data_IF_325354887333
#
_entry.id   IF_325354887333
#
_cell.length_a   1.000
_cell.length_b   1.000
_cell.length_c   1.000
_cell.angle_alpha   90.00
_cell.angle_beta   90.00
_cell.angle_gamma   90.00
#
_symmetry.space_group_name_H-M   'P 1'
#
loop_
_entity.id
_entity.type
_entity.pdbx_description
1 polymer ?
#
# COMPACT_ATOMS: atom_id res chain seq x y z
N UNK A 1 37.58 -6.53 -37.17
CA UNK A 1 37.67 -6.40 -35.61
C UNK A 1 38.46 -4.99 -35.44
N UNK A 2 36.42 -4.83 -34.69
CA UNK A 2 36.90 -3.37 -34.16
C UNK A 2 37.16 -3.54 -32.52
N UNK A 3 38.39 -2.54 -32.13
CA UNK A 3 38.96 -2.25 -31.01
C UNK A 3 37.50 -2.06 -30.23
N UNK A 4 37.21 -2.87 -28.98
CA UNK A 4 35.86 -2.65 -28.27
C UNK A 4 35.99 -0.89 -27.59
N UNK A 5 35.83 -0.07 -28.29
CA UNK A 5 35.66 1.43 -28.27
C UNK A 5 34.02 1.17 -28.66
N UNK A 6 32.58 1.04 -27.66
CA UNK A 6 31.46 1.24 -27.70
C UNK A 6 31.29 2.89 -26.99
N UNK A 7 31.33 3.55 -27.78
CA UNK A 7 30.69 4.87 -27.72
C UNK A 7 30.49 4.95 -26.68
N UNK A 8 31.23 5.99 -25.63
CA UNK A 8 30.91 5.93 -24.15
C UNK A 8 29.21 6.37 -24.11
N UNK A 9 28.25 7.11 -25.45
CA UNK A 9 27.31 7.48 -25.25
C UNK A 9 26.32 6.20 -24.69
N UNK A 10 26.82 5.00 -24.88
CA UNK A 10 25.87 3.52 -24.05
C UNK A 10 26.16 3.88 -22.93
N UNK A 11 27.21 4.05 -22.24
CA UNK A 11 27.23 3.88 -20.77
C UNK A 11 26.81 4.77 -19.87
N UNK A 12 26.58 5.99 -20.38
CA UNK A 12 25.56 7.20 -19.51
C UNK A 12 24.09 6.41 -19.24
N UNK A 13 23.98 4.84 -19.62
CA UNK A 13 22.36 4.80 -19.63
C UNK A 13 22.37 3.32 -18.85
N UNK A 14 23.86 2.96 -18.23
CA UNK A 14 24.11 1.41 -17.20
C UNK A 14 23.74 0.54 -18.60
N UNK A 15 24.41 0.79 -19.80
CA UNK A 15 24.13 -0.84 -20.71
C UNK A 15 25.24 -1.05 -20.79
N UNK A 16 26.72 -0.37 -20.41
CA UNK A 16 27.95 -0.80 -20.52
C UNK A 16 28.43 -2.21 -19.33
N UNK A 17 27.24 -2.49 -18.69
CA UNK A 17 27.81 -4.22 -17.87
C UNK A 17 27.24 -4.99 -18.69
N UNK A 18 25.94 -5.03 -19.31
CA UNK A 18 25.63 -5.75 -19.98
C UNK A 18 26.45 -5.91 -21.79
N UNK A 19 26.90 -4.77 -21.66
CA UNK A 19 27.74 -5.14 -23.53
C UNK A 19 28.95 -5.97 -22.86
N UNK A 20 29.77 -5.78 -21.95
CA UNK A 20 31.01 -6.28 -21.55
C UNK A 20 30.95 -7.99 -21.14
N UNK A 21 29.59 -8.40 -21.32
CA UNK A 21 29.51 -10.04 -21.05
C UNK A 21 30.25 -10.90 -22.58
N UNK A 22 31.36 -11.18 -22.72
CA UNK A 22 31.82 -12.03 -23.61
C UNK A 22 30.87 -12.55 -24.26
N UNK A 23 29.79 -12.66 -24.41
CA UNK A 23 28.72 -13.74 -24.78
C UNK A 23 27.93 -12.98 -25.35
N UNK A 24 27.66 -11.56 -24.99
CA UNK A 24 26.69 -10.52 -25.23
C UNK A 24 26.47 -10.25 -26.91
N UNK A 25 27.48 -10.30 -27.71
CA UNK A 25 27.65 -10.17 -28.70
C UNK A 25 27.75 -10.88 -30.01
N UNK A 26 27.00 -12.27 -29.64
CA UNK A 26 26.95 -13.39 -30.72
C UNK A 26 25.51 -12.78 -31.92
N UNK A 27 25.96 -11.70 -32.57
CA UNK A 27 25.40 -11.30 -33.56
C UNK A 27 25.03 -12.75 -34.46
N UNK A 28 25.69 -13.64 -34.79
CA UNK A 28 25.40 -14.48 -35.67
C UNK A 28 24.21 -15.57 -35.12
N UNK A 29 23.90 -15.52 -33.43
CA UNK A 29 22.74 -15.89 -32.65
C UNK A 29 21.70 -15.42 -33.30
N UNK A 30 21.92 -13.77 -32.81
CA UNK A 30 20.60 -13.27 -33.56
C UNK A 30 20.20 -12.92 -34.28
N UNK A 31 21.23 -12.82 -35.55
CA UNK A 31 20.93 -13.51 -36.98
C UNK A 31 20.34 -14.78 -37.18
N UNK A 32 20.37 -15.71 -36.74
CA UNK A 32 20.18 -17.19 -37.08
C UNK A 32 18.67 -17.16 -36.73
N UNK A 33 18.04 -18.51 -37.77
CA UNK A 33 16.96 -19.05 -37.26
C UNK A 33 16.98 -19.36 -35.66
N UNK A 34 16.42 -18.70 -34.99
CA UNK A 34 16.13 -19.80 -33.55
C UNK A 34 14.94 -20.84 -33.70
N UNK A 35 15.78 -21.86 -33.12
CA UNK A 35 14.55 -23.09 -32.77
C UNK A 35 14.84 -23.06 -31.33
N UNK A 36 13.52 -24.12 -31.26
CA UNK A 36 12.89 -24.72 -29.42
C UNK A 36 14.16 -24.89 -29.28
N UNK A 37 15.03 -25.82 -29.41
CA UNK A 37 16.09 -26.06 -28.59
C UNK A 37 16.88 -24.84 -27.85
N UNK A 38 17.37 -23.56 -28.81
CA UNK A 38 17.66 -22.46 -28.49
C UNK A 38 17.09 -21.86 -27.28
N UNK A 39 15.75 -21.16 -27.57
CA UNK A 39 14.70 -21.22 -26.60
C UNK A 39 15.02 -21.62 -25.20
N UNK A 40 15.03 -23.35 -25.33
CA UNK A 40 15.01 -23.69 -24.13
C UNK A 40 16.25 -24.04 -23.13
N UNK A 41 17.53 -24.03 -24.17
CA UNK A 41 18.74 -23.30 -23.70
C UNK A 41 19.02 -21.86 -23.16
N UNK A 42 18.23 -20.75 -23.60
CA UNK A 42 18.32 -19.48 -22.75
C UNK A 42 17.28 -19.48 -21.39
N UNK A 43 16.10 -20.35 -21.86
CA UNK A 43 15.16 -20.52 -20.64
C UNK A 43 16.01 -20.83 -18.84
N UNK A 44 15.66 -19.71 -18.18
CA UNK A 44 16.07 -19.51 -16.70
C UNK A 44 14.99 -19.39 -16.44
N UNK A 45 14.92 -19.57 -14.76
CA UNK A 45 13.01 -19.75 -13.50
C UNK A 45 13.88 -18.59 -12.56
N UNK A 46 12.78 -17.74 -12.85
CA UNK A 46 12.96 -16.04 -12.37
C UNK A 46 11.96 -16.61 -10.82
N UNK A 47 12.43 -16.74 -9.73
CA UNK A 47 12.10 -16.64 -9.01
C UNK A 47 12.22 -15.59 -7.79
N UNK A 48 11.04 -14.51 -7.66
CA UNK A 48 10.85 -13.69 -6.47
C UNK A 48 10.75 -14.08 -5.20
N UNK A 49 10.77 -14.35 -4.05
CA UNK A 49 9.55 -14.22 -3.09
C UNK A 49 8.95 -12.79 -2.66
N UNK A 50 7.34 -13.19 -2.55
CA UNK A 50 7.03 -12.30 -1.79
C UNK A 50 6.10 -12.55 -0.91
N UNK A 51 6.01 -11.83 0.01
CA UNK A 51 5.49 -12.15 1.41
C UNK A 51 4.64 -10.97 2.05
N UNK A 52 3.01 -11.31 2.27
CA UNK A 52 2.72 -10.43 3.18
C UNK A 52 1.91 -10.10 4.09
N UNK A 53 1.41 -9.85 4.89
CA UNK A 53 0.96 -10.33 6.10
C UNK A 53 -0.35 -9.46 6.87
N UNK A 54 -0.83 -9.54 7.96
CA UNK A 54 -1.85 -8.13 7.93
C UNK A 54 -2.60 -9.07 9.63
N UNK A 55 -2.20 -8.23 10.53
CA UNK A 55 -2.84 -9.12 11.73
C UNK A 55 -4.20 -7.78 12.51
N UNK A 56 -4.97 -8.08 12.96
CA UNK A 56 -6.21 -6.90 13.58
C UNK A 56 -6.67 -7.60 14.69
N UNK A 57 -6.51 -7.24 15.79
CA UNK A 57 -7.42 -7.42 16.99
C UNK A 57 -8.37 -5.96 16.87
N UNK A 58 -9.67 -6.83 16.98
CA UNK A 58 -10.50 -4.98 17.28
C UNK A 58 -11.87 -5.22 18.36
N UNK A 59 -11.82 -4.75 19.32
CA UNK A 59 -12.79 -4.68 19.69
C UNK A 59 -14.09 -3.64 19.79
N UNK A 60 -15.28 -3.79 19.92
CA UNK A 60 -16.28 -2.78 19.65
C UNK A 60 -17.36 -3.01 21.06
N UNK A 61 -17.93 -1.94 21.28
CA UNK A 61 -19.14 -1.81 22.41
C UNK A 61 -19.95 -0.07 21.85
N UNK A 62 -21.19 -1.00 21.96
CA UNK A 62 -21.92 -0.31 21.38
C UNK A 62 -22.93 -0.36 22.58
N UNK A 63 -23.87 0.80 22.75
CA UNK A 63 -24.83 0.90 24.00
C UNK A 63 -25.84 2.17 23.71
N UNK A 64 -26.95 2.31 24.90
CA UNK A 64 -27.38 3.47 25.04
C UNK A 64 -26.96 4.04 26.18
N UNK A 65 -26.39 5.42 26.31
CA UNK A 65 -25.94 6.25 27.69
C UNK A 65 -27.39 6.65 28.33
N UNK A 66 -28.26 7.18 27.93
CA UNK A 66 -29.10 7.71 28.43
C UNK A 66 -30.78 7.98 27.25
N UNK A 67 -31.60 7.80 28.00
CA UNK A 67 -33.11 8.15 27.52
C UNK A 67 -33.32 9.77 27.23
N UNK A 68 -33.31 10.28 26.04
CA UNK A 68 -33.47 11.59 25.84
C UNK A 68 -35.13 11.78 25.33
N UNK A 69 -35.94 13.17 25.05
CA UNK A 69 -36.49 13.06 24.69
C UNK A 69 -37.85 12.88 23.70
N UNK A 70 -36.50 12.41 22.82
CA UNK A 70 -36.89 11.99 21.24
C UNK A 70 -35.94 10.39 21.02
N UNK A 71 -35.56 10.00 21.89
CA UNK A 71 -34.85 8.60 21.85
C UNK A 71 -33.87 8.05 22.71
N UNK A 72 -33.25 7.10 22.43
CA UNK A 72 -31.64 7.04 23.07
C UNK A 72 -30.34 7.78 22.76
N UNK A 73 -29.87 8.50 23.38
CA UNK A 73 -28.59 8.68 22.88
C UNK A 73 -27.16 7.06 23.13
N UNK A 74 -27.55 6.69 21.71
CA UNK A 74 -26.67 5.97 21.68
C UNK A 74 -24.97 6.11 21.49
N UNK A 75 -24.42 5.29 21.74
CA UNK A 75 -22.71 5.31 21.16
C UNK A 75 -22.49 3.87 20.97
N UNK A 76 -21.34 4.23 19.85
CA UNK A 76 -20.16 2.79 19.57
C UNK A 76 -19.08 3.73 19.94
N UNK A 77 -17.59 2.76 20.29
CA UNK A 77 -16.93 2.64 20.78
C UNK A 77 -15.81 1.96 20.32
N UNK A 78 -14.91 1.83 19.38
CA UNK A 78 -13.62 1.12 18.76
C UNK A 78 -12.45 1.24 19.65
N UNK A 79 -12.00 -0.03 19.74
CA UNK A 79 -10.26 0.12 19.26
C UNK A 79 -9.91 -1.12 19.02
N UNK A 80 -8.39 -0.43 18.08
CA UNK A 80 -8.14 -1.45 17.03
C UNK A 80 -6.63 -1.60 17.56
N UNK A 81 -5.94 -2.79 17.13
CA UNK A 81 -4.30 -2.85 17.18
C UNK A 81 -4.22 -3.50 15.70
N UNK A 82 -3.58 -3.36 14.92
CA UNK A 82 -3.11 -3.84 13.63
C UNK A 82 -1.82 -3.93 13.50
N UNK A 83 -1.25 -5.34 13.32
CA UNK A 83 -0.06 -5.19 12.62
C UNK A 83 0.12 -5.93 11.46
N UNK A 84 0.76 -5.11 9.88
CA UNK A 84 1.43 -5.85 8.94
C UNK A 84 2.47 -4.94 8.23
N UNK A 85 2.60 -6.53 7.51
CA UNK A 85 3.88 -5.65 6.93
C UNK A 85 4.14 -6.61 5.49
N UNK A 86 5.43 -6.65 4.73
CA UNK A 86 5.76 -6.99 3.96
C UNK A 86 7.16 -7.44 4.03
N UNK A 87 7.57 -8.32 2.71
CA UNK A 87 9.17 -8.81 2.51
C UNK A 87 8.93 -9.00 0.94
N UNK A 88 9.32 -8.49 -0.27
CA UNK A 88 9.65 -8.67 -1.49
C UNK A 88 11.32 -9.06 -1.91
N UNK A 89 11.63 -10.17 -1.98
CA UNK A 89 13.65 -9.86 -2.33
C UNK A 89 13.62 -10.05 -4.13
N UNK A 90 14.44 -9.49 -4.50
CA UNK A 90 14.86 -9.47 -5.98
C UNK A 90 15.40 -10.97 -6.29
N UNK A 91 15.37 -11.67 -7.42
CA UNK A 91 16.58 -12.78 -7.44
C UNK A 91 17.36 -12.44 -7.80
N UNK A 92 18.17 -13.30 -7.16
CA UNK A 92 20.10 -13.29 -7.73
C UNK A 92 20.49 -12.73 -8.91
N UNK A 93 19.32 -13.30 -9.98
CA UNK A 93 19.88 -13.56 -11.53
C UNK A 93 19.40 -11.25 -11.94
N UNK A 94 17.95 -11.10 -10.87
CA UNK A 94 17.91 -10.02 -11.26
C UNK A 94 18.86 -8.82 -10.96
N UNK A 95 19.01 -9.13 -9.60
CA UNK A 95 20.20 -8.36 -8.41
C UNK A 95 21.66 -8.25 -9.58
N UNK A 96 21.73 -8.94 -10.62
CA UNK A 96 22.79 -9.16 -10.92
C UNK A 96 22.91 -8.71 -12.51
N UNK A 97 21.86 -8.07 -12.53
CA UNK A 97 21.07 -7.67 -14.17
C UNK A 97 21.39 -8.43 -15.21
N UNK A 98 21.13 -9.47 -15.17
CA UNK A 98 21.31 -10.70 -16.31
C UNK A 98 19.64 -11.30 -16.46
N UNK A 99 18.53 -10.01 -16.24
CA UNK A 99 16.93 -10.10 -16.31
C UNK A 99 17.34 -9.03 -17.33
N UNK A 100 17.07 -9.04 -18.83
CA UNK A 100 16.90 -8.47 -19.67
C UNK A 100 15.24 -7.56 -19.83
N UNK A 101 15.25 -6.58 -19.46
CA UNK A 101 13.93 -5.87 -19.46
C UNK A 101 12.68 -6.20 -18.53
N UNK A 102 13.61 -6.73 -17.38
CA UNK A 102 12.75 -7.22 -15.95
C UNK A 102 13.56 -6.28 -14.91
N UNK A 103 12.76 -4.92 -14.75
CA UNK A 103 13.27 -4.44 -13.14
C UNK A 103 12.07 -4.92 -12.06
N UNK A 104 12.49 -4.15 -11.70
CA UNK A 104 11.74 -5.01 -9.67
C UNK A 104 12.32 -3.92 -8.53
N UNK A 105 11.43 -4.40 -7.24
CA UNK A 105 11.84 -3.39 -5.86
C UNK A 105 12.37 -4.72 -5.08
N UNK A 106 13.29 -4.64 -4.23
CA UNK A 106 13.36 -5.19 -3.46
C UNK A 106 13.13 -4.49 -2.07
N UNK A 107 12.62 -4.83 -0.86
CA UNK A 107 12.35 -4.30 0.27
C UNK A 107 11.28 -5.39 0.76
N UNK A 108 10.96 -4.53 2.07
CA UNK A 108 10.08 -4.75 3.30
C UNK A 108 10.23 -4.02 4.39
N UNK A 109 9.53 -4.12 5.24
CA UNK A 109 9.09 -4.02 6.78
C UNK A 109 7.56 -4.17 7.27
N UNK A 110 7.46 -3.68 8.15
CA UNK A 110 6.24 -3.68 9.39
C UNK A 110 6.20 -2.34 10.09
N UNK A 111 4.72 -2.30 10.40
CA UNK A 111 3.91 -1.38 10.80
C UNK A 111 3.19 -1.88 11.96
N UNK A 112 3.16 -1.20 13.46
CA UNK A 112 1.92 -1.25 13.83
C UNK A 112 1.07 0.14 13.83
N UNK A 113 -0.14 -0.04 13.80
CA UNK A 113 -1.29 0.47 14.17
C UNK A 113 -1.97 0.67 15.12
N UNK A 114 -2.56 1.62 16.14
CA UNK A 114 -3.12 1.63 17.24
C UNK A 114 -4.66 2.88 17.07
N UNK A 115 -5.82 2.35 17.12
CA UNK A 115 -6.47 3.45 16.94
C UNK A 115 -7.46 2.94 18.01
N UNK A 116 -8.37 3.96 18.61
CA UNK A 116 -9.47 4.17 19.01
C UNK A 116 -10.40 5.52 18.31
N UNK A 117 -12.16 5.00 18.43
CA UNK A 117 -12.84 5.77 17.61
C UNK A 117 -14.15 5.57 18.72
N UNK A 118 -14.84 6.66 18.80
CA UNK A 118 -16.13 6.90 19.19
C UNK A 118 -17.02 7.68 18.33
N UNK A 119 -18.35 7.07 18.42
CA UNK A 119 -19.21 7.61 17.55
C UNK A 119 -20.59 8.08 18.80
N UNK A 120 -21.09 9.30 18.65
CA UNK A 120 -22.75 9.10 19.03
C UNK A 120 -23.89 9.66 18.18
N UNK A 121 -24.35 8.94 18.64
CA UNK A 121 -25.84 8.80 18.02
C UNK A 121 -27.08 9.65 18.76
N UNK A 122 -27.47 11.06 18.51
CA UNK A 122 -27.98 12.05 19.36
C UNK A 122 -29.47 12.32 18.32
N UNK A 123 -30.50 11.75 19.09
CA UNK A 123 -31.94 12.22 18.44
C UNK A 123 -32.30 13.63 18.97
N UNK A 124 -31.99 14.83 18.07
CA UNK A 124 -32.49 16.29 18.74
C UNK A 124 -33.76 16.34 18.93
N UNK A 125 -34.61 16.17 17.66
CA UNK A 125 -36.14 16.41 17.87
C UNK A 125 -36.56 14.72 16.95
N UNK A 126 -37.60 14.68 16.75
CA UNK A 126 -38.35 13.45 16.03
C UNK A 126 -38.16 13.33 14.80
N UNK A 127 -38.05 14.76 13.90
CA UNK A 127 -37.57 14.53 12.84
C UNK A 127 -36.01 14.78 12.79
N UNK A 128 -35.45 15.45 13.32
CA UNK A 128 -33.64 15.36 13.60
C UNK A 128 -32.69 14.56 14.49
N UNK A 129 -31.69 13.82 13.66
CA UNK A 129 -30.93 12.92 14.21
C UNK A 129 -29.69 13.41 13.54
N UNK A 130 -28.23 13.30 14.64
CA UNK A 130 -27.00 14.15 14.60
C UNK A 130 -26.20 13.31 14.59
N UNK A 131 -25.20 12.76 14.03
CA UNK A 131 -24.48 11.61 14.12
C UNK A 131 -22.95 12.54 14.91
N UNK A 132 -21.91 12.38 15.45
CA UNK A 132 -21.29 12.54 15.62
C UNK A 132 -19.92 11.59 16.14
N UNK A 133 -18.54 11.67 15.16
CA UNK A 133 -17.57 10.89 15.05
C UNK A 133 -16.49 11.35 15.77
N UNK A 134 -15.20 11.21 16.04
CA UNK A 134 -14.05 11.08 16.06
C UNK A 134 -13.30 10.00 16.44
N UNK A 135 -11.99 9.43 15.52
CA UNK A 135 -10.91 9.07 15.78
C UNK A 135 -9.65 9.16 16.15
N UNK A 136 -9.26 8.28 16.37
CA UNK A 136 -7.48 9.15 17.19
C UNK A 136 -6.62 7.69 16.46
N UNK A 137 -5.76 7.98 15.44
CA UNK A 137 -4.93 6.47 15.06
C UNK A 137 -3.39 7.14 14.67
N UNK A 138 -2.69 5.93 15.60
CA UNK A 138 -1.40 5.99 15.94
C UNK A 138 -0.84 5.17 15.08
N UNK A 139 0.26 5.43 14.23
CA UNK A 139 1.47 4.41 13.34
C UNK A 139 2.46 4.86 13.74
N UNK A 140 2.91 3.63 13.66
CA UNK A 140 4.69 3.14 14.36
C UNK A 140 5.01 2.12 13.44
N UNK A 141 6.56 2.71 13.11
CA UNK A 141 7.08 2.12 12.37
C UNK A 141 8.84 3.05 12.23
N UNK A 142 9.17 1.91 11.55
CA UNK A 142 11.07 2.35 11.55
C UNK A 142 11.19 3.38 11.08
N UNK A 143 10.51 4.23 10.05
CA UNK A 143 10.65 5.22 9.25
C UNK A 143 9.89 6.28 9.84
N UNK A 144 8.19 6.13 10.15
CA UNK A 144 7.13 6.92 10.83
C UNK A 144 6.68 6.88 11.88
N UNK A 145 6.88 7.74 12.42
CA UNK A 145 5.89 7.74 14.06
C UNK A 145 5.01 8.72 13.80
N UNK A 146 3.84 9.01 13.87
CA UNK A 146 2.64 10.10 14.00
C UNK A 146 1.69 9.31 14.12
N UNK A 147 1.18 10.32 14.96
CA UNK A 147 -0.82 9.88 15.58
C UNK A 147 -1.24 11.22 14.58
N UNK A 148 -2.35 10.86 14.19
CA UNK A 148 -3.82 12.04 13.97
C UNK A 148 -4.89 11.77 14.33
N UNK A 149 -5.44 12.88 15.00
CA UNK A 149 -7.00 12.60 15.07
C UNK A 149 -7.90 13.02 14.26
N UNK A 150 -8.78 12.88 13.90
CA UNK A 150 -10.17 12.90 12.91
C UNK A 150 -11.42 12.88 13.64
N UNK A 151 -12.36 14.06 12.73
CA UNK A 151 -13.47 13.98 13.40
C UNK A 151 -14.38 14.10 12.06
N UNK A 152 -15.60 13.96 12.09
CA UNK A 152 -17.23 13.62 11.48
C UNK A 152 -18.28 13.89 12.36
N UNK A 153 -19.10 14.93 11.51
CA UNK A 153 -20.67 15.11 11.90
C UNK A 153 -21.10 14.90 10.69
N UNK A 154 -22.30 14.49 10.98
CA UNK A 154 -23.85 14.18 10.14
C UNK A 154 -25.22 14.62 10.82
N UNK A 155 -25.64 14.91 9.59
CA UNK A 155 -27.22 15.15 10.13
C UNK A 155 -28.24 14.35 9.18
N UNK A 156 -29.48 13.41 10.09
CA UNK A 156 -30.53 13.63 8.73
C UNK A 156 -31.59 14.52 9.55
N UNK A 157 -32.26 14.95 8.60
CA UNK A 157 -33.60 15.90 8.59
C UNK A 157 -34.20 15.46 7.78
N UNK A 158 -35.82 14.42 8.30
CA UNK A 158 -37.04 14.43 7.78
C UNK A 158 -38.15 15.59 7.87
N UNK A 159 -38.09 16.74 7.33
CA UNK A 159 -39.31 17.71 7.52
C UNK A 159 -40.63 17.11 6.82
N UNK A 160 -40.90 16.30 6.27
CA UNK A 160 -42.01 15.44 6.03
C UNK A 160 -41.46 13.93 5.76
N UNK A 161 -42.56 12.64 5.51
CA UNK A 161 -42.77 12.14 5.73
C UNK A 161 -42.05 11.20 4.64
N UNK A 162 -41.87 11.40 3.27
CA UNK A 162 -41.61 11.13 2.38
C UNK A 162 -40.20 12.03 1.60
N UNK A 163 -39.51 12.73 2.58
CA UNK A 163 -38.68 13.74 2.61
C UNK A 163 -37.87 13.60 3.08
N UNK A 164 -36.46 13.04 3.15
CA UNK A 164 -35.00 13.20 4.03
C UNK A 164 -33.82 13.97 3.20
N UNK A 165 -33.64 14.73 4.43
CA UNK A 165 -32.28 15.37 3.79
C UNK A 165 -31.12 15.04 4.87
N UNK A 166 -29.52 14.74 3.82
CA UNK A 166 -28.75 14.39 4.59
C UNK A 166 -27.29 15.34 4.33
N UNK A 167 -26.94 15.81 5.29
CA UNK A 167 -25.41 16.39 5.45
C UNK A 167 -24.46 15.86 5.99
N UNK A 168 -23.28 16.07 5.84
CA UNK A 168 -22.68 15.06 6.39
C UNK A 168 -21.14 16.09 6.13
N UNK A 169 -20.08 16.33 6.81
CA UNK A 169 -19.01 16.39 7.09
C UNK A 169 -17.76 15.80 7.72
N UNK A 170 -16.56 15.16 7.12
CA UNK A 170 -15.60 14.84 8.21
C UNK A 170 -14.19 14.70 7.48
N UNK A 171 -13.07 15.08 8.20
CA UNK A 171 -11.84 15.17 8.47
C UNK A 171 -11.28 13.37 7.71
N UNK A 172 -9.94 13.19 7.15
CA UNK A 172 -9.98 12.41 6.37
C UNK A 172 -8.56 12.04 6.76
N UNK A 173 -7.53 11.09 7.40
CA UNK A 173 -6.15 10.70 7.36
C UNK A 173 -5.64 9.65 6.52
N UNK A 174 -4.22 9.64 5.47
CA UNK A 174 -3.66 8.38 5.31
C UNK A 174 -2.50 8.26 5.46
N UNK A 175 -1.42 7.51 6.60
CA UNK A 175 -0.24 7.07 6.36
C UNK A 175 -0.07 6.80 4.92
N UNK A 176 1.57 7.42 4.67
CA UNK A 176 2.19 6.37 3.68
C UNK A 176 1.74 4.90 3.72
N UNK A 177 2.36 4.65 2.98
CA UNK A 177 2.16 3.10 2.41
C UNK A 177 3.29 2.55 2.48
N UNK A 178 3.23 1.60 3.10
CA UNK A 178 4.74 0.69 3.25
C UNK A 178 5.41 0.99 2.27
N UNK A 179 4.84 0.21 1.41
CA UNK A 179 5.96 0.16 0.13
C UNK A 179 6.71 0.98 -0.05
N UNK A 180 6.01 2.82 -0.16
CA UNK A 180 7.16 3.96 -0.16
C UNK A 180 8.31 4.08 1.15
N UNK A 181 7.47 3.60 2.18
CA UNK A 181 8.40 3.80 3.54
C UNK A 181 9.80 3.00 3.45
N UNK A 182 9.63 1.48 3.21
CA UNK A 182 10.50 0.81 3.33
C UNK A 182 11.23 -0.06 1.68
N UNK A 183 11.40 1.40 0.43
CA UNK A 183 11.84 0.84 -0.15
C UNK A 183 13.23 0.47 -0.07
N UNK A 184 13.75 -0.61 -0.65
CA UNK A 184 14.89 -1.17 -0.94
C UNK A 184 15.84 -1.05 -2.22
N UNK A 185 16.62 -1.50 -2.84
CA UNK A 185 16.86 -1.72 -4.21
C UNK A 185 16.33 -1.20 -4.80
N UNK A 186 16.57 -0.81 -6.06
CA UNK A 186 15.41 -0.59 -7.36
C UNK A 186 16.15 -0.86 -8.50
N UNK A 187 16.05 -1.97 -8.93
CA UNK A 187 16.53 -1.89 -10.98
C UNK A 187 15.27 -1.49 -11.75
N UNK A 188 16.14 -1.21 -13.20
CA UNK A 188 15.28 -0.81 -13.92
C UNK A 188 16.02 -1.27 -15.05
#
# INVERSE_FOLDING_TARGET
PSNGEVDDWYGIYGYSAFYSQPNCYNWDFYLSTQTPADAEALRVDNIEPADAFSELFQATLTGDIMQLPYGPLAFAAVIENQTKGYDVQLSPLNKAGLLWGIGGVDGGGERERNAVGIELNVPVSETVLINLSTRWDEYDDAVVNVDRRTAGASMEWRPLDNLLVRASWSESFKAPDLPYSFVGERRF
#
